data_IF_926815616839
#
_entry.id   IF_926815616839
#
_cell.length_a   1.000
_cell.length_b   1.000
_cell.length_c   1.000
_cell.angle_alpha   90.00
_cell.angle_beta   90.00
_cell.angle_gamma   90.00
#
_symmetry.space_group_name_H-M   'P 1'
#
loop_
_entity.id
_entity.type
_entity.pdbx_description
1 polymer ?
#
# COMPACT_ATOMS: atom_id res chain seq x y z
N UNK A 1 -1.08 13.87 -16.58
CA UNK A 1 0.18 13.21 -17.33
C UNK A 1 0.84 12.15 -15.89
N UNK A 2 -0.05 11.13 -15.41
CA UNK A 2 0.16 10.37 -14.07
C UNK A 2 1.43 9.91 -14.30
N UNK A 3 2.75 10.95 -13.74
CA UNK A 3 4.17 10.77 -13.01
C UNK A 3 4.28 9.37 -12.13
N UNK A 4 3.46 7.72 -12.73
CA UNK A 4 3.94 6.75 -12.01
C UNK A 4 5.04 6.66 -11.83
N UNK A 5 5.74 6.70 -12.76
CA UNK A 5 7.54 7.03 -12.84
C UNK A 5 7.60 7.47 -11.56
N UNK A 6 7.34 8.73 -11.21
CA UNK A 6 8.05 9.57 -10.32
C UNK A 6 7.71 9.31 -8.85
N UNK A 7 5.81 8.80 -8.86
CA UNK A 7 5.70 8.16 -7.43
C UNK A 7 6.27 7.18 -7.42
N UNK A 8 6.58 6.52 -8.06
CA UNK A 8 7.48 5.03 -7.72
C UNK A 8 8.93 5.72 -6.88
N UNK A 9 9.30 6.55 -8.12
CA UNK A 9 10.57 6.78 -7.46
C UNK A 9 10.47 7.36 -6.08
N UNK A 10 9.57 8.59 -5.83
CA UNK A 10 9.38 9.08 -4.67
C UNK A 10 9.33 8.18 -3.33
N UNK A 11 8.27 7.18 -3.57
CA UNK A 11 7.77 5.84 -2.48
C UNK A 11 9.49 5.01 -2.63
N UNK A 12 10.39 4.88 -3.46
CA UNK A 12 11.56 4.39 -3.08
C UNK A 12 12.45 5.12 -2.46
N UNK A 13 12.39 6.46 -2.77
CA UNK A 13 13.47 7.64 -2.18
C UNK A 13 12.93 7.63 -0.41
N UNK A 14 11.52 7.71 -0.70
CA UNK A 14 11.22 7.64 0.52
C UNK A 14 11.41 6.46 1.60
N UNK A 15 11.33 5.09 0.99
CA UNK A 15 11.81 3.78 1.70
C UNK A 15 13.30 3.79 2.16
N UNK A 16 14.15 4.29 0.81
CA UNK A 16 15.89 4.47 1.55
C UNK A 16 15.93 5.41 2.99
N UNK A 17 15.17 6.67 2.91
CA UNK A 17 15.28 7.63 4.28
C UNK A 17 14.96 6.75 5.34
N UNK A 18 13.80 6.56 4.91
CA UNK A 18 13.10 5.17 6.08
C UNK A 18 13.94 4.09 6.86
N UNK A 19 14.82 3.50 5.86
CA UNK A 19 15.82 2.30 5.95
C UNK A 19 16.69 2.82 6.92
N UNK A 20 17.27 4.16 5.88
CA UNK A 20 18.16 4.88 6.33
C UNK A 20 18.11 5.04 7.65
N UNK A 21 16.76 5.88 8.13
CA UNK A 21 16.56 6.09 9.99
C UNK A 21 16.36 4.85 10.98
N UNK A 22 16.21 3.88 10.36
CA UNK A 22 16.03 2.58 11.48
C UNK A 22 17.48 1.71 11.40
N UNK A 23 18.16 1.96 10.62
CA UNK A 23 19.85 1.13 10.44
C UNK A 23 20.52 2.70 11.90
N UNK A 24 20.37 3.91 11.35
CA UNK A 24 21.07 5.00 12.11
C UNK A 24 21.01 4.77 13.42
N UNK A 25 19.10 4.97 13.75
CA UNK A 25 18.80 5.40 15.11
C UNK A 25 18.43 4.21 15.84
N UNK A 26 17.96 3.17 15.41
CA UNK A 26 17.68 2.39 15.71
C UNK A 26 18.56 0.75 15.63
N UNK A 27 19.56 0.75 15.14
CA UNK A 27 20.79 -0.24 15.02
C UNK A 27 19.89 -0.88 14.00
N UNK A 28 18.92 -1.00 13.51
CA UNK A 28 18.09 -2.20 12.42
C UNK A 28 19.02 -2.36 11.51
N UNK A 29 19.08 -4.10 11.37
CA UNK A 29 19.69 -4.72 10.55
C UNK A 29 19.15 -5.59 9.31
N UNK A 30 19.13 -4.76 8.17
CA UNK A 30 18.37 -5.11 7.42
C UNK A 30 18.55 -6.79 7.06
N UNK A 31 17.41 -7.34 6.79
CA UNK A 31 17.23 -9.15 5.92
C UNK A 31 16.20 -8.98 5.04
N UNK A 32 16.11 -10.27 4.10
CA UNK A 32 15.73 -10.33 3.05
C UNK A 32 14.23 -9.62 3.12
N UNK A 33 13.68 -9.95 3.96
CA UNK A 33 12.21 -9.58 4.56
C UNK A 33 11.92 -7.72 3.76
N UNK A 34 12.97 -7.32 4.01
CA UNK A 34 13.24 -5.49 3.98
C UNK A 34 12.95 -5.70 2.16
N UNK A 35 12.78 -6.42 1.15
CA UNK A 35 12.39 -6.61 0.32
C UNK A 35 10.51 -7.00 0.04
N UNK A 36 10.37 -7.30 0.73
CA UNK A 36 8.78 -7.39 1.41
C UNK A 36 8.11 -6.07 1.02
N UNK A 37 8.79 -5.22 2.05
CA UNK A 37 8.54 -3.99 2.56
C UNK A 37 8.77 -3.41 1.54
N UNK A 38 9.79 -3.15 0.81
CA UNK A 38 9.63 -2.11 0.01
C UNK A 38 8.43 -2.33 -1.29
N UNK A 39 8.64 -3.79 -1.50
CA UNK A 39 7.31 -4.00 -2.63
C UNK A 39 5.71 -3.18 -2.00
N UNK A 40 5.48 -3.26 -0.97
CA UNK A 40 4.52 -2.41 -0.39
C UNK A 40 4.60 -1.19 -0.17
N UNK A 41 6.00 -0.90 0.11
CA UNK A 41 5.87 0.69 -0.37
C UNK A 41 5.78 1.21 -1.15
N UNK A 42 6.02 0.98 -2.18
CA UNK A 42 5.83 0.57 -3.95
C UNK A 42 4.12 0.85 -4.33
N UNK A 43 3.77 -0.09 -3.82
CA UNK A 43 2.35 -0.41 -3.97
C UNK A 43 1.41 0.84 -3.19
N UNK A 44 1.69 1.47 -1.66
CA UNK A 44 1.07 2.79 -1.20
C UNK A 44 1.57 3.67 -2.15
N UNK A 45 2.73 3.45 -2.61
CA UNK A 45 2.97 4.97 -3.55
C UNK A 45 2.03 5.41 -4.76
N UNK A 46 1.66 4.17 -5.43
CA UNK A 46 1.29 4.27 -6.66
C UNK A 46 -0.82 3.99 -6.47
N UNK A 47 -1.27 3.96 -5.11
CA UNK A 47 -2.25 3.33 -4.42
C UNK A 47 -2.92 4.48 -4.90
N UNK A 48 -3.11 5.51 -4.52
CA UNK A 48 -3.90 6.77 -4.82
C UNK A 48 -4.62 7.41 -5.92
N UNK A 49 -3.91 6.43 -6.87
CA UNK A 49 -3.73 6.71 -8.78
C UNK A 49 -4.27 5.49 -9.29
N UNK A 50 -5.04 4.43 -8.51
CA UNK A 50 -5.76 3.46 -8.77
C UNK A 50 -6.83 3.77 -9.55
N UNK A 51 -7.64 4.98 -9.29
CA UNK A 51 -8.93 5.42 -9.89
C UNK A 51 -9.40 6.03 -10.82
N UNK A 52 -7.43 6.05 -11.72
CA UNK A 52 -7.72 6.38 -13.26
C UNK A 52 -7.20 5.64 -13.84
N UNK A 53 -7.71 5.69 -15.33
CA UNK A 53 -6.74 4.48 -16.24
C UNK A 53 -5.43 4.76 -16.37
N UNK A 54 -4.42 4.42 -16.06
CA UNK A 54 -3.23 4.08 -15.63
C UNK A 54 -2.11 3.20 -15.55
N UNK A 55 -0.85 3.01 -15.76
CA UNK A 55 0.07 1.86 -16.00
C UNK A 55 -0.21 1.59 -14.36
N UNK A 56 -0.21 2.58 -13.39
CA UNK A 56 0.03 2.16 -11.94
C UNK A 56 -1.47 1.51 -11.43
N UNK A 57 -2.33 2.02 -12.17
CA UNK A 57 -3.48 0.92 -11.99
C UNK A 57 -3.88 -0.64 -12.99
N UNK A 58 -3.37 -0.81 -13.86
CA UNK A 58 -2.53 -2.24 -14.22
C UNK A 58 -2.15 -2.34 -13.88
N UNK A 59 -0.92 -2.06 -13.52
CA UNK A 59 -0.02 -2.84 -12.39
C UNK A 59 -0.33 -3.16 -10.94
N UNK A 60 -1.31 -2.56 -10.17
CA UNK A 60 -1.74 -2.65 -9.03
C UNK A 60 -3.38 -3.63 -9.07
N UNK A 61 -4.38 -3.85 -9.82
CA UNK A 61 -5.05 -4.97 -9.97
C UNK A 61 -4.98 -6.24 -10.91
N UNK A 62 -3.36 -6.38 -11.69
CA UNK A 62 -2.77 -6.91 -11.88
C UNK A 62 -2.55 -7.78 -11.11
N UNK A 63 -1.59 -7.47 -10.14
CA UNK A 63 -1.27 -8.07 -8.57
C UNK A 63 -2.07 -8.75 -7.64
N UNK A 64 -3.57 -8.13 -7.72
CA UNK A 64 -4.96 -8.24 -7.18
C UNK A 64 -5.04 -9.20 -7.49
N UNK A 65 -5.92 -9.58 -8.73
CA UNK A 65 -6.36 -10.52 -9.63
C UNK A 65 -5.41 -11.72 -9.47
N UNK A 66 -3.86 -11.76 -9.30
CA UNK A 66 -3.58 -12.76 -9.34
C UNK A 66 -3.85 -13.38 -7.83
N UNK A 67 -4.05 -12.45 -6.90
CA UNK A 67 -3.64 -13.11 -5.40
C UNK A 67 -5.10 -13.64 -5.67
N UNK A 68 -6.07 -12.75 -6.06
CA UNK A 68 -7.39 -13.32 -5.56
C UNK A 68 -7.66 -14.74 -6.31
N UNK A 69 -7.08 -14.80 -7.76
CA UNK A 69 -7.32 -16.19 -8.23
C UNK A 69 -7.04 -16.95 -7.72
N UNK A 70 -5.23 -17.09 -6.88
CA UNK A 70 -5.20 -17.85 -5.83
C UNK A 70 -5.91 -18.81 -4.78
N UNK A 71 -7.13 -17.35 -3.99
CA UNK A 71 -7.93 -17.96 -3.05
C UNK A 71 -9.18 -18.47 -3.65
N UNK A 72 -9.61 -18.01 -4.81
CA UNK A 72 -11.11 -18.80 -5.91
C UNK A 72 -9.97 -20.42 -5.97
N UNK A 73 -8.94 -20.58 -6.44
CA UNK A 73 -8.43 -21.65 -6.79
C UNK A 73 -8.42 -22.87 -5.25
N UNK A 74 -7.84 -21.93 -3.94
CA UNK A 74 -7.85 -22.39 -2.76
C UNK A 74 -8.96 -22.96 -2.09
N UNK A 75 -10.08 -22.25 -2.36
CA UNK A 75 -11.96 -22.50 -2.14
C UNK A 75 -11.92 -21.55 -1.42
N UNK A 76 -10.92 -20.85 -1.01
CA UNK A 76 -11.35 -19.44 -0.12
C UNK A 76 -11.90 -18.49 -0.54
N UNK A 77 -13.17 -18.69 -0.69
CA UNK A 77 -14.09 -18.15 -1.59
C UNK A 77 -14.53 -16.60 -0.70
N UNK A 78 -14.29 -16.57 0.33
CA UNK A 78 -14.78 -15.35 1.53
C UNK A 78 -13.41 -14.20 1.21
N UNK A 79 -12.67 -14.83 1.59
CA UNK A 79 -11.44 -13.69 1.51
C UNK A 79 -11.11 -13.32 0.26
N UNK A 80 -11.49 -13.84 -1.01
CA UNK A 80 -11.47 -13.33 -2.64
C UNK A 80 -13.06 -12.41 -2.30
N UNK A 81 -13.72 -12.71 -1.91
CA UNK A 81 -14.73 -12.09 -1.98
C UNK A 81 -14.90 -10.49 -1.35
N UNK A 82 -13.96 -10.63 -0.28
CA UNK A 82 -13.40 -9.36 1.04
C UNK A 82 -12.20 -8.76 -0.05
N UNK A 83 -11.85 -9.39 -0.38
CA UNK A 83 -10.30 -8.72 -1.30
C UNK A 83 -11.00 -8.09 -2.68
N UNK A 84 -11.84 -8.53 -3.36
CA UNK A 84 -12.59 -8.05 -4.61
C UNK A 84 -13.54 -6.78 -4.16
N UNK A 85 -14.27 -7.27 -3.32
CA UNK A 85 -15.43 -5.79 -2.68
C UNK A 85 -14.06 -4.61 -2.56
N UNK A 86 -12.99 -5.24 -1.25
CA UNK A 86 -12.44 -3.53 -1.25
C UNK A 86 -11.53 -3.25 -2.32
N UNK A 87 -11.58 -4.07 -2.92
CA UNK A 87 -10.72 -3.47 -4.72
C UNK A 87 -11.80 -2.40 -5.18
N UNK A 88 -12.58 -2.93 -5.27
CA UNK A 88 -13.71 -1.74 -5.64
C UNK A 88 -14.06 -0.08 -5.23
N UNK A 89 -13.35 -0.14 -4.17
CA UNK A 89 -14.00 1.31 -3.68
C UNK A 89 -12.98 2.47 -3.49
N UNK A 90 -11.76 2.51 -4.51
CA UNK A 90 -11.17 3.13 -4.93
C UNK A 90 -11.84 4.01 -6.07
N UNK A 91 -12.45 2.94 -7.26
CA UNK A 91 -12.85 3.15 -8.49
C UNK A 91 -14.41 4.16 -8.16
N UNK A 92 -15.03 3.98 -7.01
CA UNK A 92 -16.23 4.54 -7.13
C UNK A 92 -16.19 5.64 -6.89
N UNK A 93 -14.56 6.01 -6.32
CA UNK A 93 -14.73 7.49 -6.09
C UNK A 93 -14.39 8.44 -6.82
N UNK A 94 -14.17 10.14 -6.75
CA UNK A 94 -13.49 10.58 -7.61
C UNK A 94 -12.33 10.97 -7.96
N UNK A 95 -11.35 11.05 -8.75
CA UNK A 95 -10.20 11.05 -9.16
C UNK A 95 -9.72 12.11 -7.75
N UNK A 96 -8.30 12.49 -7.21
CA UNK A 96 -8.10 13.27 -6.10
C UNK A 96 -9.31 13.23 -5.21
N UNK A 97 -10.33 12.30 -4.84
CA UNK A 97 -11.54 12.41 -3.93
C UNK A 97 -10.70 12.07 -2.26
N UNK A 98 -11.15 11.09 -2.01
CA UNK A 98 -10.87 10.49 -0.59
C UNK A 98 -9.77 9.71 -0.55
N UNK A 99 -9.17 8.86 -1.45
CA UNK A 99 -8.00 8.35 -1.74
C UNK A 99 -7.18 9.30 -1.83
N UNK A 100 -6.87 10.38 -2.24
CA UNK A 100 -6.05 11.54 -1.74
C UNK A 100 -6.07 12.24 -0.52
N UNK A 101 -6.44 11.94 0.56
CA UNK A 101 -6.44 12.53 1.85
C UNK A 101 -5.56 12.14 2.86
N UNK A 102 -4.64 12.58 3.50
CA UNK A 102 -4.03 12.07 4.81
C UNK A 102 -4.65 11.09 5.43
N UNK A 103 -5.96 11.09 5.71
CA UNK A 103 -6.76 10.07 7.07
C UNK A 103 -7.02 8.90 5.89
N UNK A 104 -7.06 8.62 4.48
CA UNK A 104 -6.97 7.66 3.59
C UNK A 104 -5.44 6.93 3.95
N UNK A 105 -4.17 7.69 3.91
CA UNK A 105 -2.89 7.22 4.05
C UNK A 105 -2.99 6.09 5.32
N UNK A 106 -3.77 6.60 6.52
CA UNK A 106 -3.29 5.45 7.74
C UNK A 106 -4.36 4.86 7.74
N UNK A 107 -6.02 4.87 7.20
CA UNK A 107 -7.00 4.34 7.65
C UNK A 107 -7.01 2.90 6.37
N UNK A 108 -6.58 2.95 5.18
CA UNK A 108 -6.59 2.39 4.27
C UNK A 108 -5.60 1.08 4.46
N UNK A 109 -3.92 1.13 4.93
CA UNK A 109 -3.44 0.16 5.07
C UNK A 109 -3.76 -0.57 6.59
N UNK A 110 -4.58 0.31 7.50
CA UNK A 110 -4.66 -0.47 8.99
C UNK A 110 -5.00 -1.56 8.95
N UNK A 111 -5.60 -2.42 8.27
CA UNK A 111 -5.65 -3.86 8.02
C UNK A 111 -4.76 -4.47 8.68
N UNK A 112 -3.56 -4.41 7.75
CA UNK A 112 -1.81 -4.78 8.00
C UNK A 112 -2.00 -4.57 9.74
N UNK A 113 -2.56 -4.08 10.44
CA UNK A 113 -2.14 -4.06 12.43
C UNK A 113 -3.48 -4.49 12.26
N UNK A 114 -4.46 -4.27 12.07
CA UNK A 114 -5.60 -5.26 12.89
C UNK A 114 -6.17 -6.01 12.36
N UNK A 115 -5.52 -7.12 11.36
CA UNK A 115 -5.91 -8.38 11.15
C UNK A 115 -4.73 -9.16 12.07
N UNK A 116 -3.28 -9.15 12.21
CA UNK A 116 -2.63 -9.57 13.38
C UNK A 116 -2.89 -9.49 14.75
N UNK A 117 -3.72 -8.61 15.16
CA UNK A 117 -4.41 -8.22 16.46
C UNK A 117 -5.24 -9.58 16.62
N UNK A 118 -6.10 -9.50 15.69
CA UNK A 118 -8.03 -10.49 16.04
C UNK A 118 -7.08 -11.61 15.57
N UNK A 119 -6.47 -12.09 15.11
CA UNK A 119 -5.81 -13.08 14.64
C UNK A 119 -4.28 -13.51 14.98
N UNK A 120 -3.49 -13.46 15.85
CA UNK A 120 -2.31 -13.41 16.13
C UNK A 120 -1.60 -14.72 15.59
N UNK A 121 -2.58 -15.99 15.40
CA UNK A 121 -2.03 -17.11 15.29
C UNK A 121 -1.53 -17.17 13.76
N UNK A 122 -1.68 -16.11 12.65
CA UNK A 122 -1.27 -15.64 11.70
C UNK A 122 0.41 -15.57 11.45
N UNK A 123 0.70 -14.81 12.33
CA UNK A 123 2.15 -14.46 12.37
C UNK A 123 2.97 -13.83 11.27
N UNK A 124 2.07 -12.93 10.62
CA UNK A 124 2.23 -11.87 9.49
C UNK A 124 1.91 -10.70 9.58
N UNK A 125 2.29 -10.18 9.16
CA UNK A 125 1.77 -8.48 9.44
C UNK A 125 1.72 -7.92 10.06
N UNK A 126 1.87 -6.56 10.44
CA UNK A 126 1.74 -5.84 11.96
C UNK A 126 2.40 -4.41 11.23
N UNK A 127 3.31 -3.94 12.12
CA UNK A 127 4.13 -2.45 11.90
C UNK A 127 4.86 -2.86 11.01
N UNK A 128 5.72 -3.68 11.34
CA UNK A 128 6.39 -4.21 9.81
C UNK A 128 6.23 -3.69 8.33
N UNK A 129 4.64 -4.08 8.40
CA UNK A 129 4.07 -3.92 6.91
C UNK A 129 3.12 -2.69 6.73
N UNK A 130 2.60 -2.58 7.85
CA UNK A 130 2.36 -0.99 7.90
C UNK A 130 2.57 -0.04 7.16
N UNK A 131 4.06 0.36 8.50
CA UNK A 131 4.58 1.95 8.48
C UNK A 131 5.37 1.71 6.86
N UNK A 132 5.80 0.73 5.88
CA UNK A 132 6.25 1.09 4.57
C UNK A 132 5.02 1.76 3.63
N UNK A 133 4.08 0.74 3.68
CA UNK A 133 2.51 0.98 2.67
C UNK A 133 2.21 2.64 2.82
N UNK A 134 2.45 3.28 4.55
CA UNK A 134 1.76 4.70 4.83
C UNK A 134 3.12 5.47 4.32
N UNK A 135 4.26 5.05 4.55
CA UNK A 135 5.72 5.44 4.06
C UNK A 135 5.37 6.33 2.38
N UNK A 136 5.04 4.99 1.59
CA UNK A 136 5.25 5.32 0.16
C UNK A 136 4.06 6.07 0.08
N UNK A 137 2.54 5.96 0.48
CA UNK A 137 1.47 6.64 0.66
C UNK A 137 1.44 7.96 0.60
N UNK A 138 1.93 8.39 1.41
CA UNK A 138 2.07 9.85 2.08
C UNK A 138 3.30 10.77 1.22
N UNK A 139 4.70 9.61 0.40
CA UNK A 139 5.53 10.07 -0.74
C UNK A 139 4.26 10.51 -1.99
N UNK A 140 3.39 9.85 -2.02
CA UNK A 140 2.68 10.41 -3.04
C UNK A 140 2.30 11.95 -2.60
N UNK A 141 1.08 11.76 -1.54
CA UNK A 141 0.45 13.17 -1.02
C UNK A 141 1.42 14.13 -1.31
N UNK A 142 2.84 13.76 -0.52
CA UNK A 142 3.56 15.03 -0.66
C UNK A 142 3.75 15.27 -2.44
N UNK A 143 4.06 14.49 -2.79
CA UNK A 143 4.52 14.84 -4.16
C UNK A 143 3.46 15.81 -5.14
N UNK A 144 1.99 15.41 -4.89
CA UNK A 144 0.88 15.63 -5.49
C UNK A 144 0.29 17.15 -4.68
N UNK A 145 0.83 17.41 -3.20
CA UNK A 145 0.73 18.66 -2.64
C UNK A 145 -0.35 18.47 -2.15
N UNK A 146 -1.25 17.29 -2.07
CA UNK A 146 -2.50 17.03 -0.99
C UNK A 146 -2.50 16.62 0.66
N UNK A 147 -2.88 17.41 1.03
CA UNK A 147 -2.47 17.77 2.56
C UNK A 147 -4.23 17.97 2.96
N UNK A 148 -5.08 17.67 2.52
CA UNK A 148 -6.56 17.78 2.80
C UNK A 148 -6.61 16.34 4.42
N UNK A 149 -7.37 16.21 5.16
CA UNK A 149 -8.00 15.98 5.68
C UNK A 149 -8.72 14.41 5.67
N UNK A 150 -10.01 15.15 4.61
CA UNK A 150 -10.83 14.39 4.28
C UNK A 150 -11.14 14.88 2.74
#
# INVERSE_FOLDING_TARGET
MSLYKGHIAGGAFAFIIYILILVVFFSFKPTYEVLIWFGLCILGSIWPDIDTNSHAQKLFYGFFIVLDGIFLLSGRYKEAALLGFFALLPIIGKHRGWTHSITAAFIVPSPLIILPLIKPELGIGGLEYYTPVVIGYLSHLILDKQFKLY
#
